data_IF_944106828539
#
_entry.id   IF_944106828539
#
_cell.length_a   1.000
_cell.length_b   1.000
_cell.length_c   1.000
_cell.angle_alpha   90.00
_cell.angle_beta   90.00
_cell.angle_gamma   90.00
#
_symmetry.space_group_name_H-M   'P 1'
#
loop_
_entity.id
_entity.type
_entity.pdbx_description
1 polymer ?
#
# COMPACT_ATOMS: atom_id res chain seq x y z
N UNK A 1 -19.09 -18.94 14.33
CA UNK A 1 -18.71 -17.77 12.94
C UNK A 1 -20.13 -17.24 12.85
N UNK A 2 -20.67 -15.83 13.16
CA UNK A 2 -21.78 -15.62 12.54
C UNK A 2 -22.74 -16.14 11.52
N UNK A 3 -23.73 -15.29 10.78
CA UNK A 3 -23.67 -14.99 9.71
C UNK A 3 -23.83 -14.06 8.95
N UNK A 4 -23.79 -13.14 9.87
CA UNK A 4 -23.70 -11.40 9.35
C UNK A 4 -21.95 -10.85 9.75
N UNK A 5 -21.27 -11.79 10.12
CA UNK A 5 -19.72 -12.27 10.07
C UNK A 5 -18.82 -13.03 8.91
N UNK A 6 -19.74 -13.96 8.75
CA UNK A 6 -19.46 -14.75 7.00
C UNK A 6 -20.14 -13.89 5.92
N UNK A 7 -20.90 -12.85 5.91
CA UNK A 7 -21.74 -11.29 5.33
C UNK A 7 -20.21 -10.85 5.00
N UNK A 8 -19.74 -10.22 6.05
CA UNK A 8 -19.21 -8.97 5.98
C UNK A 8 -17.46 -9.39 4.96
N UNK A 9 -17.48 -10.61 5.58
CA UNK A 9 -15.93 -11.66 5.19
C UNK A 9 -16.11 -11.98 3.67
N UNK A 10 -17.38 -11.61 2.94
CA UNK A 10 -18.15 -12.17 1.48
C UNK A 10 -17.54 -10.33 0.85
N UNK A 11 -17.62 -9.82 1.35
CA UNK A 11 -17.92 -8.14 1.27
C UNK A 11 -16.86 -7.90 0.80
N UNK A 12 -15.81 -8.12 1.95
CA UNK A 12 -14.38 -7.72 2.07
C UNK A 12 -13.33 -8.80 1.31
N UNK A 13 -13.79 -9.40 0.75
CA UNK A 13 -12.93 -10.80 -0.24
C UNK A 13 -12.23 -11.36 0.27
N UNK A 14 -11.86 -11.16 2.14
CA UNK A 14 -10.75 -11.81 2.74
C UNK A 14 -10.61 -13.74 2.21
N UNK A 15 -9.54 -13.92 2.12
CA UNK A 15 -9.22 -15.55 1.96
C UNK A 15 -8.91 -15.97 3.26
N UNK A 16 -9.36 -17.57 3.04
CA UNK A 16 -8.87 -18.16 4.56
C UNK A 16 -7.06 -18.13 4.62
N UNK A 17 -6.38 -18.39 5.49
CA UNK A 17 -7.04 -18.68 6.88
C UNK A 17 -7.85 -17.18 7.64
N UNK A 18 -8.70 -17.64 8.17
CA UNK A 18 -9.40 -16.90 9.16
C UNK A 18 -9.13 -16.72 10.58
N UNK A 19 -8.41 -16.05 11.02
CA UNK A 19 -8.28 -15.87 13.00
C UNK A 19 -9.90 -16.22 13.53
N UNK A 20 -9.54 -17.29 14.14
CA UNK A 20 -10.71 -17.83 15.12
C UNK A 20 -10.68 -17.05 16.39
N UNK A 21 -9.86 -16.32 16.73
CA UNK A 21 -9.51 -15.92 18.02
C UNK A 21 -10.36 -14.17 17.89
N UNK A 22 -10.51 -13.76 16.56
CA UNK A 22 -10.81 -12.48 16.49
C UNK A 22 -11.88 -12.33 17.31
N UNK A 23 -12.67 -11.50 17.76
CA UNK A 23 -13.77 -11.25 18.59
C UNK A 23 -14.54 -10.37 17.24
N UNK A 24 -15.85 -10.47 17.17
CA UNK A 24 -16.77 -9.71 16.00
C UNK A 24 -16.89 -8.40 16.14
N UNK A 25 -16.86 -7.78 17.15
CA UNK A 25 -17.06 -6.72 17.61
C UNK A 25 -15.47 -6.00 17.19
N UNK A 26 -14.36 -6.62 17.00
CA UNK A 26 -12.92 -6.34 15.80
C UNK A 26 -12.90 -6.26 14.83
N UNK A 27 -13.60 -7.28 14.33
CA UNK A 27 -14.06 -7.43 12.93
C UNK A 27 -15.07 -6.26 11.99
N UNK A 28 -16.12 -6.14 12.97
CA UNK A 28 -17.18 -4.91 12.75
C UNK A 28 -16.04 -3.36 12.24
N UNK A 29 -15.19 -3.16 13.71
CA UNK A 29 -14.53 -2.00 13.84
C UNK A 29 -13.25 -1.85 12.21
N UNK A 30 -13.05 -3.52 12.17
CA UNK A 30 -12.16 -3.76 10.77
C UNK A 30 -12.72 -3.54 9.80
N UNK A 31 -14.26 -3.45 9.31
CA UNK A 31 -14.76 -2.98 8.26
C UNK A 31 -15.27 -2.00 8.12
N UNK A 32 -15.91 -1.46 9.30
CA UNK A 32 -15.84 0.24 9.36
C UNK A 32 -15.10 0.95 8.93
N UNK A 33 -13.81 0.84 9.40
CA UNK A 33 -12.19 1.48 8.87
C UNK A 33 -12.10 1.29 7.12
N UNK A 34 -11.84 0.17 7.20
CA UNK A 34 -12.20 -0.07 5.53
C UNK A 34 -13.16 0.78 4.54
N UNK A 35 -14.34 0.18 4.88
CA UNK A 35 -15.33 1.32 4.54
C UNK A 35 -15.44 2.83 4.42
N UNK A 36 -14.62 3.41 6.09
CA UNK A 36 -14.13 5.00 5.43
C UNK A 36 -13.03 4.68 4.58
N UNK A 37 -12.08 4.38 4.60
CA UNK A 37 -11.40 4.09 3.54
C UNK A 37 -12.03 4.27 2.18
N UNK A 38 -12.81 2.98 2.06
CA UNK A 38 -13.25 3.28 0.37
C UNK A 38 -13.61 4.42 0.23
N UNK A 39 -14.89 5.32 1.09
CA UNK A 39 -15.07 6.52 1.00
C UNK A 39 -13.77 7.62 0.44
N UNK A 40 -12.52 7.71 1.22
CA UNK A 40 -11.40 8.57 0.90
C UNK A 40 -11.38 8.18 -0.27
N UNK A 41 -11.03 6.75 -0.80
CA UNK A 41 -10.48 6.23 -2.35
C UNK A 41 -11.73 6.07 -3.12
N UNK A 42 -12.76 7.01 -3.38
CA UNK A 42 -13.65 6.98 -4.14
C UNK A 42 -13.79 8.21 -4.69
N UNK A 43 -13.19 8.65 -6.28
CA UNK A 43 -13.05 9.61 -6.63
C UNK A 43 -14.36 10.20 -6.68
N UNK A 44 -14.20 11.48 -6.86
CA UNK A 44 -15.77 12.71 -6.07
C UNK A 44 -16.67 12.84 -4.90
N UNK A 45 -15.76 11.59 -3.75
CA UNK A 45 -16.23 11.46 -2.75
C UNK A 45 -16.22 12.75 -1.78
N UNK A 46 -16.89 13.57 -1.21
CA UNK A 46 -16.47 14.61 -0.18
C UNK A 46 -15.20 14.35 0.76
N UNK A 47 -14.85 13.08 0.99
CA UNK A 47 -13.98 12.54 1.95
C UNK A 47 -12.50 12.30 1.00
N UNK A 48 -12.48 12.95 -0.25
CA UNK A 48 -11.42 12.46 -1.20
C UNK A 48 -10.50 13.45 -0.79
N UNK A 49 -10.85 14.67 -0.36
CA UNK A 49 -9.76 15.82 -0.08
C UNK A 49 -8.43 16.02 0.28
N UNK A 50 -8.67 15.11 1.18
CA UNK A 50 -7.36 14.23 1.69
C UNK A 50 -6.14 13.81 1.32
N UNK A 51 -6.86 13.15 0.19
CA UNK A 51 -6.02 12.09 -1.07
C UNK A 51 -6.21 12.68 -2.58
N UNK A 52 -6.72 13.89 -3.06
CA UNK A 52 -7.11 14.83 -3.83
C UNK A 52 -5.43 15.59 -4.11
N UNK A 53 -4.25 15.44 -3.29
CA UNK A 53 -3.19 16.31 -3.57
C UNK A 53 -3.45 17.71 -4.25
N UNK A 54 -3.95 18.36 -3.74
CA UNK A 54 -4.24 19.98 -4.42
C UNK A 54 -3.42 20.45 -5.24
N UNK A 55 -1.66 20.28 -4.59
CA UNK A 55 -0.39 20.93 -4.93
C UNK A 55 0.28 19.60 -5.94
N UNK A 56 -0.41 19.00 -5.85
CA UNK A 56 0.18 17.77 -7.18
C UNK A 56 -0.26 18.18 -8.65
N UNK A 57 0.86 18.34 -9.44
CA UNK A 57 0.35 18.30 -10.46
C UNK A 57 0.31 16.37 -11.42
N UNK A 58 -0.44 15.64 -10.61
CA UNK A 58 -0.18 14.39 -10.90
C UNK A 58 -1.89 13.72 -10.35
N UNK A 59 -1.72 12.87 -11.69
CA UNK A 59 -3.56 12.22 -10.76
C UNK A 59 -3.32 11.03 -10.04
N UNK A 60 -3.66 11.27 -8.56
CA UNK A 60 -3.21 10.21 -7.40
C UNK A 60 -4.25 9.29 -7.35
N UNK A 61 -4.95 9.47 -8.41
CA UNK A 61 -5.85 7.79 -8.27
C UNK A 61 -4.89 6.97 -9.33
N UNK A 62 -4.27 7.40 -10.41
CA UNK A 62 -3.69 6.69 -11.81
C UNK A 62 -2.21 6.02 -10.82
N UNK A 63 -2.18 6.81 -10.04
CA UNK A 63 -0.80 6.62 -9.16
C UNK A 63 -1.26 5.57 -8.01
N UNK A 64 -2.33 5.40 -7.07
CA UNK A 64 -2.93 4.52 -6.57
C UNK A 64 -2.82 2.77 -7.32
N UNK A 65 -3.82 3.11 -8.78
CA UNK A 65 -4.07 1.98 -9.87
C UNK A 65 -2.51 1.32 -9.98
N UNK A 66 -1.19 2.15 -10.07
CA UNK A 66 -0.37 1.65 -10.61
C UNK A 66 0.48 0.77 -9.30
N UNK A 67 0.41 1.36 -8.20
CA UNK A 67 0.88 1.02 -7.12
C UNK A 67 -0.23 -0.58 -7.06
N UNK A 68 -1.48 -0.59 -6.77
CA UNK A 68 -2.23 -2.00 -6.32
C UNK A 68 -1.79 -3.25 -7.69
N UNK A 69 -1.56 -2.89 -8.88
CA UNK A 69 -1.26 -3.34 -9.87
C UNK A 69 0.07 -3.93 -9.67
N UNK A 70 0.78 -3.51 -9.30
CA UNK A 70 2.35 -3.64 -9.02
C UNK A 70 2.38 -4.52 -7.58
N UNK A 71 1.91 -4.67 -6.38
CA UNK A 71 1.78 -5.21 -5.49
C UNK A 71 0.99 -6.51 -5.69
N UNK A 72 -0.28 -6.70 -6.99
CA UNK A 72 -0.98 -7.78 -7.07
C UNK A 72 0.17 -8.80 -8.57
N UNK A 73 1.30 -7.85 -9.37
CA UNK A 73 1.54 -7.90 -10.16
C UNK A 73 3.30 -8.76 -9.10
N UNK A 74 3.59 -8.61 -8.09
CA UNK A 74 4.74 -9.13 -7.59
C UNK A 74 4.10 -10.38 -6.78
N UNK A 75 2.89 -10.74 -6.13
CA UNK A 75 2.28 -11.80 -6.26
C UNK A 75 2.01 -12.92 -7.00
N UNK A 76 1.70 -12.77 -8.14
CA UNK A 76 1.50 -13.10 -9.64
C UNK A 76 3.04 -13.82 -9.59
N UNK A 77 3.90 -12.96 -9.83
CA UNK A 77 5.04 -13.24 -10.31
C UNK A 77 6.06 -13.93 -9.43
N UNK A 78 5.50 -15.06 -7.87
CA UNK A 78 5.75 -15.62 -6.92
C UNK A 78 6.19 -16.60 -7.14
N UNK A 79 6.98 -17.95 -6.81
CA UNK A 79 7.16 -19.18 -7.07
C UNK A 79 6.25 -20.29 -6.15
N UNK A 80 5.08 -19.33 -5.29
CA UNK A 80 4.09 -20.00 -5.05
C UNK A 80 3.38 -21.06 -6.05
N UNK A 81 3.56 -22.70 -5.60
CA UNK A 81 3.42 -23.28 -6.48
C UNK A 81 1.51 -23.89 -7.60
N UNK A 82 0.96 -23.19 -6.64
CA UNK A 82 -0.79 -23.48 -7.09
C UNK A 82 -1.02 -21.79 -7.53
N UNK A 83 -1.21 -22.26 -8.73
CA UNK A 83 -1.08 -21.11 -9.68
C UNK A 83 -2.97 -20.70 -9.14
N UNK A 84 -3.93 -20.87 -8.82
CA UNK A 84 -5.16 -20.11 -8.27
C UNK A 84 -5.07 -19.52 -7.33
N UNK A 85 -4.62 -20.21 -6.48
CA UNK A 85 -4.14 -19.33 -5.27
C UNK A 85 -3.43 -18.23 -5.40
N UNK A 86 -2.40 -17.92 -6.18
CA UNK A 86 -1.70 -16.87 -6.53
C UNK A 86 -2.44 -16.34 -7.31
N UNK A 87 -3.62 -16.25 -8.34
CA UNK A 87 -4.52 -15.79 -8.40
C UNK A 87 -5.30 -14.62 -7.32
N UNK A 88 -5.89 -15.91 -6.45
CA UNK A 88 -6.46 -15.33 -5.79
C UNK A 88 -6.18 -14.22 -4.95
N UNK A 89 -5.32 -14.69 -4.35
CA UNK A 89 -3.94 -13.80 -3.54
C UNK A 89 -3.67 -12.30 -3.83
N UNK A 90 -3.45 -12.30 -5.46
CA UNK A 90 -3.10 -11.33 -5.96
C UNK A 90 -4.48 -10.44 -6.55
N UNK A 91 -5.88 -11.02 -6.53
CA UNK A 91 -6.93 -10.43 -6.51
C UNK A 91 -7.50 -9.44 -5.94
N UNK A 92 -7.46 -10.27 -4.52
CA UNK A 92 -7.71 -9.88 -3.24
C UNK A 92 -6.66 -8.75 -2.61
N UNK A 93 -5.70 -8.68 -3.10
CA UNK A 93 -4.32 -7.60 -3.00
C UNK A 93 -4.85 -6.17 -3.65
N UNK A 94 -5.92 -6.85 -4.79
CA UNK A 94 -5.82 -5.06 -5.51
C UNK A 94 -7.08 -4.44 -4.68
N UNK A 95 -7.79 -4.89 -4.28
CA UNK A 95 -8.52 -3.95 -3.37
C UNK A 95 -8.10 -3.91 -1.70
N UNK A 96 -6.83 -4.17 -1.51
CA UNK A 96 -6.70 -4.26 0.03
C UNK A 96 -5.49 -2.67 0.33
N UNK A 97 -5.14 -2.45 -0.83
CA UNK A 97 -4.74 -0.89 -0.83
C UNK A 97 -5.32 0.41 -0.59
N UNK A 98 -5.19 1.15 0.21
CA UNK A 98 -5.66 3.01 0.34
C UNK A 98 -4.34 3.82 0.71
N UNK A 99 -4.71 4.66 -0.11
CA UNK A 99 -4.34 5.70 0.53
C UNK A 99 -5.41 6.29 1.76
N UNK A 100 -4.34 7.17 2.54
CA UNK A 100 -4.55 7.23 3.93
C UNK A 100 -4.33 9.27 3.93
N UNK A 101 -3.17 9.35 3.39
CA UNK A 101 -3.07 10.92 2.75
C UNK A 101 -2.16 11.20 1.74
N UNK A 102 -2.53 12.02 0.91
CA UNK A 102 -1.53 12.63 0.01
C UNK A 102 -1.25 13.87 -0.46
N UNK A 103 0.20 14.51 0.59
CA UNK A 103 0.34 15.54 0.22
C UNK A 103 1.73 15.49 -0.61
N UNK A 104 1.73 17.14 -1.24
CA UNK A 104 3.16 17.66 -1.94
C UNK A 104 3.21 18.76 -2.65
N UNK A 105 3.77 19.34 -3.00
CA UNK A 105 4.39 20.13 -4.01
C UNK A 105 5.32 20.44 -5.46
N UNK A 106 4.91 20.90 -6.53
CA UNK A 106 5.94 20.66 -7.43
C UNK A 106 7.13 21.53 -7.36
N UNK A 107 8.27 21.32 -7.92
CA UNK A 107 9.39 22.22 -7.70
C UNK A 107 9.05 23.96 -8.64
N UNK A 108 8.34 23.67 -9.44
CA UNK A 108 7.89 25.36 -10.43
C UNK A 108 6.33 24.72 -11.16
N UNK A 109 5.59 25.80 -10.85
CA UNK A 109 4.23 25.86 -11.51
C UNK A 109 4.38 25.22 -12.86
N UNK A 110 4.25 23.65 -13.37
CA UNK A 110 3.95 23.22 -14.86
C UNK A 110 4.80 21.86 -14.67
N UNK A 111 5.56 22.19 -13.79
CA UNK A 111 6.92 21.00 -14.10
C UNK A 111 5.75 19.32 -13.42
N UNK A 112 5.93 18.16 -14.35
CA UNK A 112 5.10 17.25 -13.38
C UNK A 112 6.02 16.07 -11.98
N UNK A 113 7.20 17.09 -12.03
CA UNK A 113 7.92 16.00 -11.34
C UNK A 113 7.65 16.84 -9.60
N UNK A 114 7.59 16.14 -8.26
CA UNK A 114 7.23 16.39 -7.27
C UNK A 114 8.81 17.20 -6.44
N UNK A 115 8.95 18.41 -5.97
CA UNK A 115 9.38 18.80 -5.26
C UNK A 115 9.63 18.17 -4.09
N UNK A 116 8.40 18.39 -3.47
CA UNK A 116 7.87 17.19 -2.15
C UNK A 116 7.26 16.72 -2.50
N UNK A 117 6.78 15.01 -1.24
CA UNK A 117 5.90 14.47 -1.60
C UNK A 117 5.75 13.64 -0.07
N UNK A 118 4.54 13.82 0.41
CA UNK A 118 4.48 13.05 1.38
C UNK A 118 3.20 11.83 1.65
N UNK A 119 3.63 10.59 1.62
CA UNK A 119 1.90 9.75 1.58
C UNK A 119 2.01 9.09 2.13
N UNK A 120 0.83 8.69 2.83
CA UNK A 120 0.69 7.63 3.89
C UNK A 120 -0.53 6.32 3.10
N UNK A 121 -0.02 5.30 3.37
CA UNK A 121 -0.90 4.45 2.95
C UNK A 121 -1.24 2.85 3.90
N UNK A 122 -2.41 2.29 3.17
CA UNK A 122 -2.47 1.03 4.84
C UNK A 122 -2.42 -0.04 3.17
N UNK A 123 -1.83 -1.01 3.44
CA UNK A 123 -2.27 -2.36 2.60
C UNK A 123 -2.72 -2.98 3.87
N UNK A 124 -4.06 -3.55 3.93
CA UNK A 124 -4.62 -4.97 4.36
C UNK A 124 -4.28 -6.23 4.19
N UNK A 125 -4.11 -7.63 5.06
CA UNK A 125 -3.47 -8.61 4.52
C UNK A 125 -5.03 -9.01 3.74
N UNK A 126 -4.82 -10.09 2.74
CA UNK A 126 -6.14 -10.66 1.93
C UNK A 126 -6.15 -11.44 2.56
N UNK A 127 -5.86 -12.00 3.09
CA UNK A 127 -6.29 -13.31 4.58
C UNK A 127 -7.34 -12.48 5.90
N UNK A 128 -8.14 -13.59 6.17
CA UNK A 128 -8.88 -12.63 7.35
C UNK A 128 -7.83 -13.38 8.50
N UNK A 129 -6.62 -12.60 8.57
CA UNK A 129 -5.92 -12.31 9.76
C UNK A 129 -6.33 -11.28 11.09
N UNK A 130 -6.87 -10.25 10.18
CA UNK A 130 -7.59 -8.75 10.75
C UNK A 130 -5.76 -8.13 11.05
N UNK A 131 -4.74 -8.47 10.22
CA UNK A 131 -3.35 -7.65 10.25
C UNK A 131 -3.97 -6.33 8.88
N UNK A 132 -2.67 -5.46 9.13
CA UNK A 132 -2.76 -4.63 8.15
C UNK A 132 -1.21 -4.18 8.02
N UNK A 133 -0.52 -3.09 7.09
CA UNK A 133 0.87 -2.61 7.17
C UNK A 133 0.50 -1.59 6.52
N UNK A 134 0.95 -0.05 7.65
CA UNK A 134 0.75 1.01 6.97
C UNK A 134 2.27 1.45 6.54
N UNK A 135 2.16 2.28 5.42
CA UNK A 135 3.34 2.82 5.08
C UNK A 135 3.65 4.62 5.27
N UNK A 136 4.54 5.13 5.05
CA UNK A 136 5.03 6.31 5.45
C UNK A 136 5.91 6.61 4.40
N UNK A 137 5.96 6.92 3.51
CA UNK A 137 6.74 7.50 2.43
C UNK A 137 7.12 9.08 2.46
N UNK A 138 8.31 9.53 2.26
CA UNK A 138 8.85 11.34 2.39
C UNK A 138 9.73 11.19 1.73
N UNK A 139 9.80 11.99 0.54
CA UNK A 139 10.65 12.59 -0.46
C UNK A 139 10.91 14.03 -0.42
N UNK A 140 11.68 14.38 -0.95
CA UNK A 140 12.53 15.78 -1.03
C UNK A 140 13.54 15.96 -2.02
N UNK A 141 13.35 16.69 -3.11
CA UNK A 141 14.46 16.99 -4.10
C UNK A 141 13.84 18.44 -4.66
N UNK A 142 14.91 19.10 -4.80
CA UNK A 142 15.48 20.39 -5.02
C UNK A 142 16.55 20.61 -5.22
N UNK A 143 16.62 21.01 -7.13
CA UNK A 143 17.92 21.10 -7.89
C UNK A 143 18.63 22.55 -7.07
N UNK A 144 19.78 22.56 -6.86
CA UNK A 144 20.49 24.35 -6.35
C UNK A 144 20.96 24.56 -7.28
N UNK A 145 21.48 25.49 -7.93
CA UNK A 145 22.44 25.93 -9.18
C UNK A 145 23.64 26.26 -8.86
N UNK A 146 23.60 26.60 -7.25
CA UNK A 146 25.35 27.00 -6.62
C UNK A 146 25.35 25.99 -5.32
N UNK A 147 24.40 24.83 -5.11
CA UNK A 147 25.05 24.84 -3.92
C UNK A 147 24.58 23.25 -3.94
N UNK A 148 25.29 22.16 -2.76
CA UNK A 148 24.59 20.77 -3.02
C UNK A 148 22.88 20.48 -3.27
N UNK A 149 22.95 20.00 -3.50
CA UNK A 149 21.02 19.15 -4.01
C UNK A 149 20.50 19.17 -2.96
N UNK A 150 19.43 20.04 -2.17
CA UNK A 150 18.92 19.16 -1.32
C UNK A 150 17.60 18.31 -1.71
N UNK A 151 17.72 17.15 -1.12
CA UNK A 151 17.61 15.43 -1.36
C UNK A 151 17.15 15.21 -0.17
N UNK A 152 16.37 14.33 0.04
CA UNK A 152 15.70 13.80 1.00
C UNK A 152 14.81 11.82 0.18
N UNK A 153 14.66 11.15 0.78
CA UNK A 153 13.88 10.08 0.81
C UNK A 153 13.98 8.97 1.20
N UNK A 154 12.59 8.57 2.26
CA UNK A 154 12.33 7.94 3.68
C UNK A 154 11.21 7.21 3.13
N UNK A 155 11.39 5.80 3.41
CA UNK A 155 10.05 5.10 3.30
C UNK A 155 9.65 4.00 4.75
N UNK A 156 8.99 4.34 5.38
CA UNK A 156 8.87 3.57 6.80
C UNK A 156 7.79 2.69 6.27
N UNK A 157 7.50 1.12 7.38
CA UNK A 157 6.58 0.52 7.23
C UNK A 157 6.34 0.77 8.76
N UNK A 158 5.12 -0.36 9.12
CA UNK A 158 4.61 -0.32 10.20
C UNK A 158 3.35 -1.46 10.30
N UNK A 159 3.75 -2.53 10.99
CA UNK A 159 2.61 -3.40 10.97
C UNK A 159 1.24 -3.29 12.25
N UNK A 160 0.27 -3.67 11.78
CA UNK A 160 -0.84 -3.24 12.46
C UNK A 160 -1.44 -4.47 12.76
N UNK A 161 -2.21 -4.52 14.18
CA UNK A 161 -3.32 -5.87 13.97
C UNK A 161 -4.35 -5.38 14.35
N UNK A 162 -5.57 -6.13 14.47
CA UNK A 162 -6.74 -5.81 14.49
C UNK A 162 -7.21 -5.03 15.30
N UNK A 163 -6.39 -5.18 16.69
CA UNK A 163 -7.13 -4.25 18.22
C UNK A 163 -6.60 -3.08 17.72
N UNK A 164 -5.81 -2.19 16.72
CA UNK A 164 -5.62 -1.12 16.25
C UNK A 164 -6.29 -0.37 15.34
N UNK A 165 -7.27 -1.10 14.80
CA UNK A 165 -8.32 -0.46 14.11
C UNK A 165 -9.15 0.58 14.54
N UNK A 166 -9.44 1.69 14.06
CA UNK A 166 -9.78 2.81 14.36
C UNK A 166 -10.90 3.47 13.37
N UNK A 167 -11.72 2.88 13.00
CA UNK A 167 -13.08 3.75 12.28
C UNK A 167 -13.32 5.01 12.81
N UNK A 168 -13.17 5.62 13.64
CA UNK A 168 -13.19 7.16 13.24
C UNK A 168 -12.03 7.95 13.32
N UNK A 169 -10.74 7.40 13.25
CA UNK A 169 -9.87 7.99 12.82
C UNK A 169 -9.34 6.97 11.36
N UNK A 170 -9.64 6.63 10.47
CA UNK A 170 -9.15 5.62 9.60
C UNK A 170 -7.80 5.96 8.88
N UNK A 171 -7.64 7.36 9.27
CA UNK A 171 -6.33 7.91 8.40
C UNK A 171 -5.05 7.69 9.23
N UNK A 172 -5.12 7.50 10.63
CA UNK A 172 -4.17 7.54 11.63
C UNK A 172 -2.82 6.48 11.03
N UNK A 173 -1.83 6.85 10.41
CA UNK A 173 -0.63 5.93 10.08
C UNK A 173 0.34 5.45 11.16
N UNK A 174 0.54 4.52 11.53
CA UNK A 174 1.54 4.14 12.13
C UNK A 174 2.67 3.87 12.17
N UNK A 175 3.17 4.39 10.86
CA UNK A 175 4.15 4.08 9.96
C UNK A 175 4.79 6.33 10.19
N UNK A 176 4.17 6.62 10.36
CA UNK A 176 4.77 8.39 11.13
C UNK A 176 5.16 8.05 12.08
N UNK A 177 7.11 8.41 11.91
CA UNK A 177 7.28 8.58 13.49
C UNK A 177 6.77 9.89 14.39
N UNK A 178 6.04 9.81 15.58
CA UNK A 178 6.12 10.93 16.02
C UNK A 178 7.09 10.96 16.77
N UNK A 179 7.86 12.33 16.75
CA UNK A 179 8.55 12.70 17.09
C UNK A 179 8.38 13.46 18.53
N UNK A 180 8.69 12.62 19.99
CA UNK A 180 8.25 13.36 20.82
C UNK A 180 8.11 14.71 21.44
N UNK A 181 6.70 14.71 21.97
CA UNK A 181 6.21 16.32 22.14
C UNK A 181 7.08 17.15 22.93
N UNK A 182 7.89 16.11 23.64
CA UNK A 182 8.82 16.81 24.83
C UNK A 182 10.53 16.64 24.64
N UNK A 183 11.05 17.38 24.90
CA UNK A 183 12.88 17.09 25.11
C UNK A 183 13.09 15.96 26.46
N UNK A 184 11.60 15.17 26.96
CA UNK A 184 12.23 14.41 27.69
C UNK A 184 11.18 13.53 27.88
N UNK A 185 10.55 13.35 27.13
CA UNK A 185 9.53 12.31 26.87
C UNK A 185 10.80 10.91 26.35
N UNK A 186 10.63 9.68 26.94
CA UNK A 186 10.95 8.58 26.60
C UNK A 186 10.88 8.27 25.19
N UNK A 187 11.68 7.92 24.54
CA UNK A 187 11.40 7.05 22.67
C UNK A 187 10.42 6.22 22.90
N UNK A 188 9.09 6.47 22.40
CA UNK A 188 8.57 5.66 22.05
C UNK A 188 9.05 4.60 21.45
N UNK A 189 9.51 3.58 21.76
CA UNK A 189 10.16 1.87 21.51
C UNK A 189 8.89 1.39 20.72
N UNK A 190 8.50 2.07 19.14
CA UNK A 190 7.68 1.80 18.44
C UNK A 190 8.64 0.22 17.28
N UNK A 191 8.88 -0.45 18.03
CA UNK A 191 9.58 -1.89 17.76
C UNK A 191 8.78 -2.45 16.39
N UNK A 192 7.35 -1.87 16.04
CA UNK A 192 6.66 -1.97 14.93
C UNK A 192 7.29 -1.07 13.33
N UNK A 193 7.81 0.23 13.71
CA UNK A 193 8.08 0.78 12.75
C UNK A 193 9.90 0.65 12.21
N UNK A 194 9.66 0.29 10.79
CA UNK A 194 10.76 -0.45 10.17
C UNK A 194 11.10 0.40 8.92
N UNK A 195 12.27 1.34 9.22
CA UNK A 195 12.76 2.14 7.95
C UNK A 195 13.09 1.23 6.67
N UNK A 196 12.39 1.26 5.84
CA UNK A 196 12.30 0.04 4.59
C UNK A 196 14.37 1.02 3.71
N UNK A 197 14.43 1.95 3.51
CA UNK A 197 14.94 2.99 3.23
C UNK A 197 15.03 4.62 4.07
N UNK A 198 16.18 5.10 4.01
CA UNK A 198 16.55 6.33 4.01
C UNK A 198 17.59 6.97 2.90
N UNK A 199 17.34 8.06 2.31
CA UNK A 199 18.52 8.79 1.78
C UNK A 199 18.54 9.99 2.44
N UNK A 200 19.63 10.59 2.45
CA UNK A 200 19.82 12.37 3.02
C UNK A 200 20.66 12.67 2.50
N UNK A 201 21.26 14.15 2.40
CA UNK A 201 22.34 14.49 3.36
C UNK A 201 22.31 14.86 4.50
N UNK A 202 23.60 14.36 4.85
CA UNK A 202 24.39 14.78 6.69
C UNK A 202 25.17 15.80 6.12
N UNK A 203 24.85 17.07 6.88
CA UNK A 203 25.54 18.03 6.65
C UNK A 203 27.33 17.38 7.03
N UNK A 204 27.42 16.61 7.69
CA UNK A 204 28.80 16.55 8.22
C UNK A 204 29.39 15.62 7.39
N UNK A 205 28.76 14.62 7.34
CA UNK A 205 29.19 13.23 6.43
C UNK A 205 28.81 12.90 4.69
N UNK A 206 28.03 13.94 4.51
CA UNK A 206 27.71 14.34 2.78
C UNK A 206 26.07 13.16 2.76
N UNK A 207 25.78 12.73 1.66
CA UNK A 207 24.66 11.79 0.80
C UNK A 207 25.32 10.80 1.92
N UNK A 208 24.10 10.50 2.95
CA UNK A 208 24.09 8.79 3.61
C UNK A 208 22.75 8.22 3.14
N UNK A 209 22.84 6.42 2.92
CA UNK A 209 21.66 5.85 2.81
C UNK A 209 21.90 4.40 4.11
N UNK A 210 20.39 4.18 4.41
CA UNK A 210 19.90 3.29 5.22
C UNK A 210 19.02 2.33 4.34
N UNK A 211 19.38 1.34 4.65
CA UNK A 211 18.16 0.01 3.81
C UNK A 211 18.10 -0.76 5.00
N UNK A 212 16.85 -1.43 5.27
CA UNK A 212 16.21 -2.47 5.59
C UNK A 212 17.45 -3.89 5.54
N UNK A 213 17.34 -4.77 6.66
CA UNK A 213 18.11 -5.50 6.75
C UNK A 213 16.94 -6.76 6.21
N UNK A 214 17.74 -8.44 5.57
CA UNK A 214 16.76 -9.08 5.79
C UNK A 214 16.06 -9.87 6.43
N UNK A 215 16.45 -9.58 7.52
CA UNK A 215 15.79 -10.18 8.99
C UNK A 215 14.73 -9.62 9.37
N UNK A 216 14.82 -7.96 8.87
CA UNK A 216 13.58 -7.24 9.05
C UNK A 216 12.49 -6.93 8.52
N UNK A 217 13.00 -7.22 7.11
CA UNK A 217 11.86 -7.30 6.32
C UNK A 217 11.11 -8.28 5.95
N UNK A 218 11.72 -10.01 6.90
CA UNK A 218 11.05 -11.12 6.66
C UNK A 218 9.90 -11.13 7.75
N UNK A 219 9.86 -9.82 8.79
CA UNK A 219 8.77 -9.68 9.69
C UNK A 219 7.36 -9.58 9.63
N UNK A 220 7.38 -8.67 8.35
CA UNK A 220 6.18 -8.79 7.88
C UNK A 220 5.33 -9.48 7.02
N UNK A 221 6.04 -11.07 6.30
CA UNK A 221 5.57 -11.72 5.52
C UNK A 221 4.49 -12.82 6.64
N UNK A 222 4.57 -12.76 7.39
CA UNK A 222 3.50 -13.66 8.40
C UNK A 222 2.51 -12.53 9.10
N UNK A 223 2.38 -11.32 9.18
CA UNK A 223 1.45 -10.11 9.17
C UNK A 223 0.97 -10.30 7.97
N UNK A 224 1.15 -10.39 6.73
CA UNK A 224 1.00 -10.00 5.41
C UNK A 224 -0.22 -11.02 5.17
N UNK A 225 0.81 -12.35 5.30
CA UNK A 225 0.21 -13.60 4.19
C UNK A 225 0.17 -14.59 5.02
N UNK A 226 0.12 -14.76 6.92
CA UNK A 226 0.04 -15.37 7.36
C UNK A 226 0.99 -16.57 7.65
N UNK A 227 1.73 -16.53 6.84
CA UNK A 227 3.15 -17.23 6.59
C UNK A 227 4.12 -16.86 6.64
N UNK A 228 5.61 -17.95 6.70
CA UNK A 228 6.67 -17.50 6.38
C UNK A 228 7.15 -18.17 5.31
N UNK A 229 8.05 -17.65 4.24
CA UNK A 229 8.63 -18.61 3.41
C UNK A 229 8.01 -18.79 2.30
N UNK A 230 7.03 -18.04 2.19
CA UNK A 230 6.31 -18.43 0.44
C UNK A 230 6.64 -17.09 -0.52
N UNK A 231 7.23 -15.99 0.03
CA UNK A 231 7.90 -14.93 -1.12
C UNK A 231 9.11 -14.70 -0.29
N UNK A 232 10.23 -14.47 -1.41
CA UNK A 232 11.90 -13.66 -1.01
C UNK A 232 11.27 -12.39 -0.44
N UNK A 233 12.52 -11.99 0.08
CA UNK A 233 12.61 -10.50 0.77
C UNK A 233 12.27 -9.38 -0.54
N UNK A 234 13.47 -9.90 -1.95
CA UNK A 234 12.82 -8.81 -2.46
C UNK A 234 11.53 -9.36 -3.13
N UNK A 235 11.13 -9.95 -3.29
CA UNK A 235 9.23 -9.39 -3.17
C UNK A 235 8.54 -8.70 -1.88
N UNK A 236 8.91 -9.04 -0.82
CA UNK A 236 8.16 -8.20 0.24
C UNK A 236 8.97 -6.52 -0.48
N UNK A 237 10.05 -6.48 -0.59
CA UNK A 237 10.17 -4.85 -0.95
C UNK A 237 10.01 -4.42 -2.21
N UNK A 238 9.46 -5.30 -3.41
CA UNK A 238 8.70 -5.41 -4.78
C UNK A 238 7.37 -4.74 -4.30
N UNK A 239 6.62 -5.53 -3.08
CA UNK A 239 5.19 -4.92 -2.59
C UNK A 239 5.18 -3.79 -1.68
N UNK A 240 6.22 -3.77 -0.96
CA UNK A 240 6.25 -2.63 0.05
C UNK A 240 6.91 -1.13 -0.55
N UNK A 241 7.70 -1.28 -1.67
CA UNK A 241 7.74 -0.24 -2.61
C UNK A 241 6.63 0.38 -3.22
N UNK A 242 5.82 -0.70 -3.55
CA UNK A 242 4.40 -0.51 -4.83
C UNK A 242 3.52 0.03 -3.64
N UNK A 243 3.36 -0.46 -2.52
CA UNK A 243 1.93 -0.46 -1.69
C UNK A 243 2.59 1.09 -1.16
N UNK A 244 3.59 1.74 -0.76
CA UNK A 244 4.28 3.10 -0.15
C UNK A 244 4.26 4.13 -1.16
N UNK A 245 3.76 3.49 -2.48
CA UNK A 245 3.85 4.54 -3.25
C UNK A 245 5.48 5.10 -3.67
N UNK A 246 6.28 4.51 -3.32
CA UNK A 246 8.01 5.07 -3.46
C UNK A 246 8.35 4.51 -5.22
N UNK A 247 8.71 5.76 -6.03
CA UNK A 247 9.08 5.84 -7.63
C UNK A 247 7.94 5.20 -7.74
N UNK A 248 6.58 6.14 -7.56
CA UNK A 248 5.70 5.94 -8.29
C UNK A 248 4.93 7.63 -8.55
N UNK A 249 5.99 8.39 -8.17
CA UNK A 249 5.07 9.70 -8.58
C UNK A 249 6.08 10.56 -9.66
N UNK A 250 7.12 9.98 -10.44
CA UNK A 250 7.79 10.67 -11.12
C UNK A 250 9.13 11.54 -10.59
N UNK A 251 9.57 10.83 -9.62
CA UNK A 251 10.33 11.73 -8.48
C UNK A 251 11.72 11.95 -9.66
N UNK A 252 12.66 12.47 -9.19
CA UNK A 252 13.45 12.62 -9.98
C UNK A 252 14.89 12.03 -9.18
N UNK A 253 14.68 12.75 -8.01
CA UNK A 253 16.40 11.33 -7.58
C UNK A 253 15.63 9.98 -6.86
N UNK A 254 15.75 9.07 -7.50
CA UNK A 254 15.90 7.70 -7.16
C UNK A 254 16.46 6.91 -6.72
N UNK A 255 17.91 7.12 -6.20
CA UNK A 255 19.14 6.62 -5.74
C UNK A 255 18.71 5.35 -4.70
N UNK A 256 18.52 5.55 -3.86
CA UNK A 256 18.08 4.98 -2.47
C UNK A 256 16.84 4.08 -3.01
N UNK A 257 16.08 4.37 -3.67
CA UNK A 257 14.61 3.72 -4.11
C UNK A 257 14.92 2.50 -4.78
N UNK A 258 15.90 2.56 -5.81
CA UNK A 258 16.43 1.94 -6.72
C UNK A 258 17.66 0.90 -6.05
N UNK A 259 18.05 1.25 -5.37
CA UNK A 259 19.51 0.49 -4.38
C UNK A 259 18.79 -0.18 -3.49
N UNK A 260 17.72 -0.22 -3.14
CA UNK A 260 17.02 -0.97 -1.99
C UNK A 260 16.38 -1.98 -2.48
N UNK A 261 15.38 -1.92 -3.75
CA UNK A 261 14.98 -2.72 -4.62
C UNK A 261 16.24 -3.90 -4.96
N UNK A 262 17.61 -3.14 -5.27
CA UNK A 262 18.74 -4.29 -5.92
C UNK A 262 18.90 -4.98 -4.79
N UNK A 263 18.95 -5.15 -3.48
CA UNK A 263 19.50 -5.12 -2.37
C UNK A 263 19.44 -6.83 -1.82
N UNK A 264 18.01 -7.17 -2.52
CA UNK A 264 18.18 -8.55 -1.84
C UNK A 264 17.61 -9.40 -3.42
N UNK A 265 18.05 -10.58 -3.13
CA UNK A 265 17.57 -11.69 -4.16
C UNK A 265 16.42 -12.26 -4.29
N UNK A 266 15.77 -13.39 -5.34
CA UNK A 266 14.62 -13.53 -5.82
C UNK A 266 14.54 -15.02 -5.36
N UNK A 267 13.46 -15.38 -4.70
CA UNK A 267 13.25 -16.93 -4.58
C UNK A 267 13.77 -17.62 -6.08
N UNK A 268 14.31 -18.85 -6.50
CA UNK A 268 14.34 -19.45 -7.50
C UNK A 268 12.74 -19.60 -8.05
N UNK A 269 12.57 -19.36 -9.17
CA UNK A 269 11.62 -19.52 -9.88
C UNK A 269 10.68 -17.73 -9.59
N UNK A 270 10.49 -17.14 -9.02
CA UNK A 270 10.33 -16.08 -9.05
C UNK A 270 10.84 -14.97 -9.83
N UNK A 271 10.16 -13.86 -10.25
CA UNK A 271 10.23 -12.95 -11.56
C UNK A 271 9.82 -11.51 -11.16
N UNK A 272 10.31 -10.68 -11.82
CA UNK A 272 10.05 -9.20 -11.23
C UNK A 272 8.66 -8.91 -11.76
N UNK A 273 7.95 -9.73 -12.67
CA UNK A 273 6.53 -10.05 -12.86
C UNK A 273 6.27 -9.00 -14.26
N UNK A 274 7.42 -8.18 -14.74
CA UNK A 274 6.96 -7.38 -15.31
C UNK A 274 6.02 -7.69 -16.63
N UNK A 275 4.79 -7.14 -17.40
CA UNK A 275 3.50 -7.62 -18.18
C UNK A 275 2.86 -8.68 -17.57
N UNK A 276 2.61 -9.40 -16.99
CA UNK A 276 2.64 -9.99 -16.08
C UNK A 276 0.64 -10.01 -15.83
N UNK A 277 0.93 -8.49 -15.63
CA UNK A 277 -0.53 -8.11 -15.33
C UNK A 277 -1.79 -7.54 -16.26
N UNK A 278 -0.95 -7.95 -17.31
CA UNK A 278 -1.87 -7.31 -18.53
C UNK A 278 -2.96 -8.18 -19.00
N UNK A 279 -2.65 -9.42 -19.01
CA UNK A 279 -3.47 -10.33 -19.08
C UNK A 279 -4.75 -10.47 -18.24
N UNK A 280 -4.21 -9.91 -16.75
CA UNK A 280 -5.32 -10.42 -15.61
C UNK A 280 -6.46 -8.77 -15.82
N UNK A 281 -5.35 -7.77 -16.09
CA UNK A 281 -6.55 -6.62 -15.93
C UNK A 281 -7.42 -6.91 -17.19
N UNK A 282 -7.19 -7.34 -18.49
CA UNK A 282 -8.24 -8.20 -19.39
C UNK A 282 -9.04 -8.33 -18.31
N UNK A 283 -9.38 -9.66 -18.28
CA UNK A 283 -10.35 -10.40 -17.52
C UNK A 283 -10.75 -10.09 -16.47
N UNK A 284 -9.91 -9.17 -15.91
CA UNK A 284 -10.92 -7.84 -14.34
C UNK A 284 -12.12 -7.17 -15.36
N UNK A 285 -11.40 -6.54 -16.59
CA UNK A 285 -12.16 -5.71 -16.88
C UNK A 285 -13.70 -6.43 -17.44
N UNK A 286 -13.44 -7.68 -18.54
CA UNK A 286 -14.83 -8.63 -18.42
C UNK A 286 -15.53 -9.38 -17.60
N UNK A 287 -14.64 -9.55 -16.31
CA UNK A 287 -15.83 -9.72 -15.01
C UNK A 287 -16.00 -8.39 -14.20
N UNK A 288 -15.87 -7.60 -14.51
CA UNK A 288 -16.30 -6.20 -14.05
C UNK A 288 -17.66 -5.61 -15.05
N UNK A 289 -17.70 -6.63 -16.08
CA UNK A 289 -18.95 -5.61 -17.27
C UNK A 289 -19.78 -6.69 -16.83
N UNK A 290 -19.44 -7.93 -16.70
CA UNK A 290 -20.14 -9.47 -16.55
C UNK A 290 -21.32 -9.02 -15.01
N UNK A 291 -20.29 -8.44 -14.32
CA UNK A 291 -20.83 -8.07 -12.53
C UNK A 291 -21.95 -7.45 -12.50
N UNK A 292 -21.67 -6.15 -13.90
CA UNK A 292 -22.52 -5.13 -13.59
C UNK A 292 -23.57 -5.42 -14.25
N UNK A 293 -23.85 -5.90 -15.18
CA UNK A 293 -25.01 -6.93 -16.05
C UNK A 293 -26.00 -7.92 -14.97
N UNK A 294 -25.20 -8.77 -14.11
CA UNK A 294 -25.95 -9.56 -12.74
C UNK A 294 -26.60 -8.15 -11.97
N UNK A 295 -25.51 -7.26 -11.56
CA UNK A 295 -26.37 -5.81 -10.19
C UNK A 295 -27.46 -5.13 -11.13
N UNK A 296 -27.96 -5.30 -12.38
CA UNK A 296 -28.79 -4.45 -13.05
C UNK A 296 -29.74 -5.31 -12.46
N UNK A 297 -29.79 -7.02 -12.59
CA UNK A 297 -30.71 -8.29 -12.61
C UNK A 297 -31.09 -8.11 -11.39
N UNK A 298 -30.37 -8.21 -10.20
CA UNK A 298 -30.89 -8.74 -8.87
C UNK A 298 -29.66 -7.09 -7.77
N UNK A 299 -30.49 -6.30 -7.89
CA UNK A 299 -29.98 -4.91 -7.11
C UNK A 299 -29.54 -5.22 -5.72
N UNK A 300 -30.18 -6.10 -4.90
CA UNK A 300 -29.91 -6.91 -4.13
C UNK A 300 -28.07 -7.84 -3.68
N UNK A 301 -27.90 -8.25 -5.05
CA UNK A 301 -26.67 -9.10 -4.45
C UNK A 301 -25.39 -8.63 -3.94
N UNK A 302 -24.85 -9.54 -3.15
CA UNK A 302 -23.54 -9.00 -2.39
C UNK A 302 -22.76 -9.14 -3.48
N UNK A 303 -21.79 -7.90 -4.08
CA UNK A 303 -20.51 -7.96 -4.68
C UNK A 303 -19.61 -7.97 -3.81
N UNK A 304 -18.44 -9.16 -4.63
CA UNK A 304 -17.28 -9.38 -3.60
C UNK A 304 -16.11 -8.79 -4.73
N UNK A 305 -16.07 -7.03 -5.04
CA UNK A 305 -15.34 -6.37 -5.58
C UNK A 305 -14.97 -5.21 -4.95
N UNK A 306 -14.09 -4.33 -4.08
CA UNK A 306 -14.54 -3.48 -3.50
C UNK A 306 -14.99 -2.02 -4.50
N UNK A 307 -16.29 -1.03 -4.30
CA UNK A 307 -16.56 -0.28 -5.53
C UNK A 307 -15.72 0.73 -6.17
N UNK A 308 -14.40 1.14 -5.32
CA UNK A 308 -13.04 2.07 -5.64
C UNK A 308 -12.67 1.30 -6.54
N UNK A 309 -12.58 -0.11 -6.85
CA UNK A 309 -11.44 -0.49 -7.96
C UNK A 309 -12.63 -0.62 -9.23
N UNK A 310 -13.72 -1.25 -9.27
CA UNK A 310 -14.79 -0.35 -10.39
C UNK A 310 -14.41 0.72 -10.83
N UNK A 311 -14.52 1.63 -9.54
CA UNK A 311 -14.23 3.14 -10.12
C UNK A 311 -13.12 3.60 -10.46
N UNK A 312 -12.61 3.20 -10.12
CA UNK A 312 -10.72 3.56 -10.46
C UNK A 312 -10.53 2.93 -12.06
N UNK A 313 -11.27 1.47 -11.95
CA UNK A 313 -10.93 1.15 -13.42
C UNK A 313 -11.38 2.09 -14.93
N UNK A 314 -13.01 2.70 -14.17
CA UNK A 314 -13.81 3.74 -15.01
C UNK A 314 -12.49 4.94 -15.57
N UNK A 315 -11.78 5.83 -14.78
CA UNK A 315 -11.36 6.95 -15.11
C UNK A 315 -10.55 6.88 -16.26
N UNK A 316 -9.79 5.24 -15.84
CA UNK A 316 -8.44 5.23 -16.74
C UNK A 316 -8.42 4.96 -17.84
N UNK A 317 -9.29 5.97 -18.66
CA UNK A 317 -9.37 6.49 -20.45
C UNK A 317 -8.37 7.61 -20.50
#
# INVERSE_FOLDING_TARGET
MGKEMHRQMVVSCLLPPYDKSIKEKQWEAYYEERSALDKINTVGSAESEVVEGECLEENTWKVLRKAVEHVATAMLASSLGDAQRKKSIARTLLGSLYFMSVEGSAECEGEPEPRSLATTTRLYSPFGLGTSIDFHYAYHYRMRIHMEDERSATLNAAGRDITECDPDNPTKCAAISEEPEEEDAEPIENFKVYTLFSGGEDFLDGWGTMYITEENIKKFEEPLLGTNGWISPRKLVDIFMAAGTALLHRELDTEAGEHLRHKFDYYQGEKNGMGMFAQERKRLTELEKAEKELDKVDKTREVCVPERLLLLARRGG
#
